data_IF_897480513369
#
_entry.id   IF_897480513369
#
_cell.length_a   1.000
_cell.length_b   1.000
_cell.length_c   1.000
_cell.angle_alpha   90.00
_cell.angle_beta   90.00
_cell.angle_gamma   90.00
#
_symmetry.space_group_name_H-M   'P 1'
#
loop_
_entity.id
_entity.type
_entity.pdbx_description
1 polymer ?
#
# COMPACT_ATOMS: atom_id res chain seq x y z
N UNK A 1 4.61 5.65 45.80
CA UNK A 1 3.72 4.70 45.53
C UNK A 1 3.51 5.00 44.20
N UNK A 2 3.08 6.00 43.41
CA UNK A 2 2.10 6.72 42.13
C UNK A 2 3.18 6.66 40.33
N UNK A 3 4.26 5.97 40.97
CA UNK A 3 4.31 5.80 40.05
C UNK A 3 4.61 4.62 38.78
N UNK A 4 3.94 3.69 39.52
CA UNK A 4 3.22 2.69 39.14
C UNK A 4 2.08 2.53 38.10
N UNK A 5 1.19 3.80 38.79
CA UNK A 5 0.05 3.97 38.00
C UNK A 5 -0.39 4.21 37.08
N UNK A 6 0.92 5.47 36.64
CA UNK A 6 1.22 6.03 35.60
C UNK A 6 1.49 5.36 34.50
N UNK A 7 2.26 4.51 34.96
CA UNK A 7 3.05 3.66 33.55
C UNK A 7 1.80 2.61 32.94
N UNK A 8 0.84 2.21 33.91
CA UNK A 8 0.16 1.10 33.29
C UNK A 8 -0.93 1.57 32.72
N UNK A 9 -1.32 3.19 33.24
CA UNK A 9 -2.74 3.99 32.10
C UNK A 9 -1.90 4.33 31.09
N UNK A 10 0.00 4.80 31.02
CA UNK A 10 0.05 4.72 29.63
C UNK A 10 0.25 3.41 28.76
N UNK A 11 0.57 2.49 29.02
CA UNK A 11 0.49 1.33 28.63
C UNK A 11 -1.20 0.86 27.95
N UNK A 12 -1.92 0.85 28.71
CA UNK A 12 -3.66 0.96 28.41
C UNK A 12 -3.89 1.76 26.96
N UNK A 13 -2.98 2.90 27.32
CA UNK A 13 -3.38 4.13 26.20
C UNK A 13 -3.31 4.07 25.29
N UNK A 14 -1.38 3.55 25.17
CA UNK A 14 -1.19 3.03 23.96
C UNK A 14 -1.80 1.85 23.16
N UNK A 15 -2.23 1.06 24.04
CA UNK A 15 -2.64 0.01 23.31
C UNK A 15 -4.08 -0.09 22.77
N UNK A 16 -5.02 0.90 23.26
CA UNK A 16 -6.30 1.79 22.98
C UNK A 16 -5.99 2.17 21.56
N UNK A 17 -4.98 3.12 21.33
CA UNK A 17 -4.41 3.77 20.07
C UNK A 17 -4.42 2.69 19.12
N UNK A 18 -3.31 1.97 19.35
CA UNK A 18 -2.98 0.79 18.93
C UNK A 18 -4.15 -0.38 17.71
N UNK A 19 -4.90 -0.68 18.59
CA UNK A 19 -6.51 -1.36 18.33
C UNK A 19 -7.30 -0.58 17.71
N UNK A 20 -7.01 1.02 17.76
CA UNK A 20 -7.84 1.96 17.00
C UNK A 20 -7.38 1.82 15.69
N UNK A 21 -6.20 1.64 15.01
CA UNK A 21 -5.88 1.12 13.88
C UNK A 21 -6.57 0.49 12.62
N UNK A 22 -7.59 0.70 11.88
CA UNK A 22 -8.02 -0.16 11.02
C UNK A 22 -7.38 0.05 9.50
N UNK A 23 -6.48 0.28 9.20
CA UNK A 23 -5.76 0.75 8.32
C UNK A 23 -5.13 -0.64 7.74
N UNK A 24 -5.30 -1.02 7.33
CA UNK A 24 -4.13 -2.77 6.53
C UNK A 24 -2.91 -2.25 6.27
N UNK A 25 -2.47 -1.38 5.61
CA UNK A 25 -1.20 -0.72 5.87
C UNK A 25 -0.62 -0.61 6.93
N UNK A 26 -1.30 0.36 7.91
CA UNK A 26 -0.77 0.81 9.45
C UNK A 26 -0.40 -0.69 10.64
N UNK A 27 -1.92 -1.44 10.59
CA UNK A 27 -1.69 -2.83 11.09
C UNK A 27 -0.23 -3.48 10.12
N UNK A 28 0.03 -3.60 9.23
CA UNK A 28 1.23 -4.21 8.61
C UNK A 28 2.31 -3.39 9.36
N UNK A 29 2.29 -2.33 9.33
CA UNK A 29 3.48 -1.61 10.14
C UNK A 29 3.57 -1.53 11.29
N UNK A 30 2.53 -1.40 11.87
CA UNK A 30 2.68 -1.64 13.71
C UNK A 30 3.22 -3.20 13.62
N UNK A 31 2.46 -3.96 13.01
CA UNK A 31 3.16 -5.63 13.42
C UNK A 31 4.83 -5.97 13.13
N UNK A 32 5.04 -5.32 12.51
CA UNK A 32 6.46 -5.03 11.65
C UNK A 32 7.63 -4.63 12.90
N UNK A 33 6.96 -3.74 13.70
CA UNK A 33 7.97 -3.39 14.45
C UNK A 33 7.74 -4.03 16.10
N UNK A 34 6.31 -4.75 16.43
CA UNK A 34 6.62 -5.56 17.73
C UNK A 34 6.93 -7.03 17.25
N UNK A 35 7.65 -7.38 15.55
CA UNK A 35 7.98 -8.91 15.50
C UNK A 35 9.46 -8.41 14.97
N UNK A 36 10.36 -9.19 16.52
CA UNK A 36 11.34 -9.52 16.54
C UNK A 36 12.15 -10.61 16.20
N UNK A 37 13.03 -10.20 14.82
CA UNK A 37 13.86 -11.17 14.35
C UNK A 37 13.28 -13.51 13.98
N UNK A 38 12.15 -13.31 13.73
CA UNK A 38 12.28 -14.37 12.37
C UNK A 38 11.61 -14.10 11.06
N UNK A 39 12.59 -14.55 10.28
CA UNK A 39 12.56 -14.28 8.61
C UNK A 39 11.59 -15.30 8.45
N UNK A 40 10.08 -15.13 8.39
CA UNK A 40 9.41 -15.95 7.46
C UNK A 40 8.28 -14.46 7.05
N UNK A 41 7.93 -13.52 6.53
CA UNK A 41 7.49 -12.17 6.23
C UNK A 41 6.72 -13.13 5.15
N UNK A 42 5.66 -13.68 5.09
CA UNK A 42 4.72 -14.11 4.35
C UNK A 42 4.58 -12.76 3.39
N UNK A 43 5.19 -13.16 2.37
CA UNK A 43 5.05 -11.87 1.14
C UNK A 43 4.02 -11.70 -0.06
N UNK A 44 3.09 -12.34 0.62
CA UNK A 44 1.79 -12.44 0.00
C UNK A 44 0.49 -11.30 -0.13
N UNK A 45 1.17 -9.85 -0.27
CA UNK A 45 0.56 -8.83 0.23
C UNK A 45 0.08 -8.01 -1.40
N UNK A 46 1.40 -8.50 -1.94
CA UNK A 46 1.29 -7.62 -3.54
C UNK A 46 1.51 -8.73 -4.65
N UNK A 47 0.50 -9.32 -5.04
CA UNK A 47 0.25 -9.60 -6.37
C UNK A 47 0.35 -8.98 -7.97
N UNK A 48 1.78 -8.09 -7.47
CA UNK A 48 2.48 -7.69 -8.95
C UNK A 48 1.61 -8.61 -9.47
N UNK A 49 0.86 -7.57 -10.65
CA UNK A 49 0.72 -8.46 -12.18
C UNK A 49 1.02 -8.20 -13.10
N UNK A 50 2.92 -8.97 -12.88
CA UNK A 50 3.88 -8.86 -13.34
C UNK A 50 3.80 -9.14 -14.73
N UNK A 51 2.48 -10.59 -14.96
CA UNK A 51 2.04 -11.18 -16.28
C UNK A 51 0.50 -11.01 -16.56
N UNK A 52 0.13 -10.26 -17.54
CA UNK A 52 -1.38 -9.79 -18.14
C UNK A 52 -1.64 -11.21 -18.07
N UNK A 53 -2.49 -11.81 -18.22
CA UNK A 53 -2.98 -13.43 -18.78
C UNK A 53 -3.26 -13.82 -20.44
N UNK A 54 -3.13 -12.26 -21.08
CA UNK A 54 -3.59 -12.51 -22.42
C UNK A 54 -2.14 -12.44 -22.87
N UNK A 55 -1.06 -12.12 -22.23
CA UNK A 55 0.01 -12.14 -22.61
C UNK A 55 0.75 -14.01 -23.26
N UNK A 56 -0.22 -15.03 -22.28
CA UNK A 56 0.62 -16.56 -22.47
C UNK A 56 0.33 -17.17 -23.96
N UNK A 57 -0.59 -16.81 -24.46
CA UNK A 57 -1.17 -17.26 -25.52
C UNK A 57 -0.55 -16.66 -27.23
N UNK A 58 0.83 -15.53 -26.68
CA UNK A 58 1.22 -14.93 -27.67
C UNK A 58 2.91 -14.91 -28.19
N UNK A 59 3.04 -14.71 -29.24
CA UNK A 59 4.33 -14.99 -29.58
C UNK A 59 5.46 -14.28 -28.62
N UNK A 60 6.89 -15.34 -28.46
CA UNK A 60 7.82 -14.44 -27.93
C UNK A 60 8.67 -12.85 -28.34
N UNK A 61 7.76 -12.78 -29.63
CA UNK A 61 8.07 -11.55 -29.89
C UNK A 61 7.31 -10.15 -29.52
N UNK A 62 6.21 -10.99 -29.67
CA UNK A 62 4.76 -9.96 -28.92
C UNK A 62 4.99 -9.86 -27.58
N UNK A 63 5.84 -10.49 -26.81
CA UNK A 63 5.85 -10.53 -25.64
C UNK A 63 7.45 -9.65 -25.04
N UNK A 64 7.99 -9.77 -25.87
CA UNK A 64 9.28 -8.98 -25.63
C UNK A 64 8.91 -7.36 -25.79
N UNK A 65 8.32 -7.64 -27.00
CA UNK A 65 7.55 -6.03 -27.37
C UNK A 65 6.72 -5.14 -26.08
N UNK A 66 5.77 -5.64 -25.95
CA UNK A 66 5.19 -5.50 -24.38
C UNK A 66 6.02 -5.43 -23.72
N UNK A 67 7.04 -5.88 -23.00
CA UNK A 67 7.97 -5.89 -22.20
C UNK A 67 9.13 -4.28 -21.96
N UNK A 68 9.21 -3.97 -23.43
CA UNK A 68 9.64 -3.14 -24.13
C UNK A 68 9.03 -1.78 -23.73
N UNK A 69 7.61 -1.63 -24.28
CA UNK A 69 6.75 -0.80 -23.30
C UNK A 69 6.54 -0.50 -22.24
N UNK A 70 6.25 -1.60 -21.57
CA UNK A 70 6.30 -1.43 -19.96
C UNK A 70 7.30 -1.17 -18.82
N UNK A 71 8.69 -1.61 -19.57
CA UNK A 71 10.08 -1.29 -18.90
C UNK A 71 10.65 -0.26 -18.95
N UNK A 72 9.50 0.90 -19.96
CA UNK A 72 10.33 2.03 -20.66
C UNK A 72 10.66 2.65 -19.56
N UNK A 73 11.81 4.08 -19.33
CA UNK A 73 12.21 4.40 -18.65
C UNK A 73 11.59 5.82 -18.65
N UNK A 74 11.98 6.16 -19.68
CA UNK A 74 11.80 7.59 -20.46
C UNK A 74 10.43 8.12 -20.92
N UNK A 75 9.68 7.13 -21.06
CA UNK A 75 8.14 7.75 -20.99
C UNK A 75 7.32 8.24 -20.20
N UNK A 76 6.52 8.95 -20.48
CA UNK A 76 5.77 9.41 -19.41
C UNK A 76 4.67 8.25 -19.56
N UNK A 77 3.51 8.40 -17.87
CA UNK A 77 2.40 7.20 -18.13
C UNK A 77 1.46 7.45 -19.42
N UNK A 78 1.10 8.49 -19.71
CA UNK A 78 0.35 8.71 -20.82
C UNK A 78 0.62 8.08 -22.40
N UNK A 79 2.11 8.44 -22.86
CA UNK A 79 3.16 7.68 -23.64
C UNK A 79 2.65 6.32 -23.97
N UNK A 80 2.95 5.98 -22.49
CA UNK A 80 3.29 4.18 -22.14
C UNK A 80 1.75 3.76 -22.37
N UNK A 81 0.68 4.62 -21.78
CA UNK A 81 -0.40 3.95 -22.12
C UNK A 81 -0.97 3.90 -23.36
N UNK A 82 -0.75 5.16 -24.59
CA UNK A 82 -0.92 5.06 -25.79
C UNK A 82 -0.07 4.00 -26.69
N UNK A 83 1.18 3.64 -26.10
CA UNK A 83 2.02 2.51 -27.15
C UNK A 83 1.60 1.26 -26.84
N UNK A 84 0.49 1.11 -25.13
CA UNK A 84 0.53 0.06 -25.05
C UNK A 84 -0.71 -0.39 -25.63
N UNK A 85 -2.24 0.81 -25.98
CA UNK A 85 -3.09 0.65 -26.79
C UNK A 85 -3.11 0.06 -28.06
N UNK A 86 -2.08 0.70 -28.89
CA UNK A 86 -1.15 0.73 -30.15
C UNK A 86 -0.72 -1.03 -30.07
N UNK A 87 -0.16 -1.14 -29.51
CA UNK A 87 0.45 -2.86 -29.37
C UNK A 87 -0.80 -3.59 -29.30
N UNK A 88 -2.14 -3.41 -28.36
CA UNK A 88 -2.66 -4.05 -28.14
C UNK A 88 -3.44 -4.51 -29.64
N UNK A 89 -3.68 -3.04 -30.18
CA UNK A 89 -4.47 -3.06 -32.28
C UNK A 89 -3.53 -4.11 -32.50
N UNK A 90 -2.63 -4.02 -32.26
CA UNK A 90 -1.86 -4.67 -33.85
C UNK A 90 -1.59 -5.92 -32.81
N UNK A 91 -1.56 -6.54 -32.14
CA UNK A 91 -1.74 -7.77 -31.59
C UNK A 91 -3.43 -8.46 -31.40
N UNK A 92 -4.20 -7.73 -31.79
CA UNK A 92 -5.45 -8.46 -31.71
C UNK A 92 -6.01 -8.43 -30.32
N UNK A 93 -5.28 -8.42 -29.45
CA UNK A 93 -5.74 -8.08 -27.67
C UNK A 93 -6.21 -7.30 -27.27
N UNK A 94 -6.81 -6.40 -28.12
CA UNK A 94 -7.32 -4.81 -27.38
C UNK A 94 -8.41 -5.26 -26.17
N UNK A 95 -9.15 -6.30 -26.65
CA UNK A 95 -10.46 -6.57 -25.13
C UNK A 95 -10.02 -6.99 -24.14
N UNK A 96 -9.14 -8.11 -24.26
CA UNK A 96 -8.30 -8.47 -22.79
C UNK A 96 -7.45 -7.36 -22.50
N UNK A 97 -6.90 -6.83 -23.23
CA UNK A 97 -5.85 -5.51 -22.68
C UNK A 97 -6.65 -4.68 -21.70
N UNK A 98 -7.63 -4.34 -22.67
CA UNK A 98 -8.41 -3.30 -21.30
C UNK A 98 -8.88 -3.58 -20.17
N UNK A 99 -9.52 -4.91 -20.32
CA UNK A 99 -10.23 -5.52 -19.01
C UNK A 99 -9.20 -5.54 -18.22
N UNK A 100 -7.70 -6.07 -18.49
CA UNK A 100 -6.43 -6.11 -17.87
C UNK A 100 -6.20 -4.27 -17.11
N UNK A 101 -6.26 -3.43 -18.12
CA UNK A 101 -5.81 -2.30 -17.57
C UNK A 101 -6.72 -1.12 -16.33
N UNK A 102 -8.23 -1.61 -16.85
CA UNK A 102 -9.30 -1.10 -16.21
C UNK A 102 -9.03 -1.98 -14.46
N UNK A 103 -8.86 -3.22 -14.38
CA UNK A 103 -8.43 -3.98 -13.01
C UNK A 103 -6.99 -2.91 -12.42
N UNK A 104 -6.10 -2.98 -13.22
CA UNK A 104 -5.07 -2.33 -12.56
C UNK A 104 -5.29 -0.85 -12.39
N UNK A 105 -5.94 -0.35 -12.98
CA UNK A 105 -6.13 1.57 -12.84
C UNK A 105 -7.37 1.01 -11.39
N UNK A 106 -8.03 0.40 -11.19
CA UNK A 106 -8.95 0.15 -10.14
C UNK A 106 -8.27 -0.62 -8.93
N UNK A 107 -7.50 -1.40 -9.10
CA UNK A 107 -6.74 -1.52 -7.96
C UNK A 107 -5.60 -0.56 -7.37
N UNK A 108 -4.62 -0.23 -8.81
CA UNK A 108 -3.74 1.33 -8.04
C UNK A 108 -4.78 2.51 -7.56
N UNK A 109 -6.41 2.58 -7.14
CA UNK A 109 -6.74 3.27 -6.56
C UNK A 109 -7.49 2.87 -5.64
N UNK A 110 -7.81 1.84 -5.59
CA UNK A 110 -8.03 0.98 -4.07
C UNK A 110 -6.67 1.59 -3.31
N UNK A 111 -5.15 1.11 -3.67
CA UNK A 111 -3.95 1.15 -3.16
C UNK A 111 -3.72 2.58 -2.40
N UNK A 112 -4.39 3.83 -3.44
CA UNK A 112 -4.10 5.06 -2.93
C UNK A 112 -5.30 5.37 -2.05
N UNK A 113 -6.07 4.69 -1.82
CA UNK A 113 -7.28 5.32 -1.02
C UNK A 113 -7.29 4.63 0.39
N UNK A 114 -6.37 3.46 0.43
CA UNK A 114 -6.06 2.97 1.57
C UNK A 114 -4.71 3.56 2.08
N UNK A 115 -4.14 3.97 1.15
CA UNK A 115 -2.59 5.05 1.69
C UNK A 115 -3.15 6.23 2.30
N UNK A 116 -4.12 6.87 1.68
CA UNK A 116 -4.69 8.06 2.18
C UNK A 116 -5.16 8.07 3.56
N UNK A 117 -6.37 6.81 3.31
CA UNK A 117 -6.95 6.51 4.89
C UNK A 117 -5.71 6.05 6.36
N UNK A 118 -4.63 5.26 5.83
CA UNK A 118 -3.68 5.31 6.55
C UNK A 118 -3.13 6.57 6.68
N UNK A 119 -2.70 7.51 6.00
CA UNK A 119 -2.19 8.92 6.37
C UNK A 119 -2.72 9.69 7.28
N UNK A 120 -3.98 9.79 7.14
CA UNK A 120 -5.52 9.92 7.70
C UNK A 120 -5.55 9.66 8.82
N UNK A 121 -5.40 8.54 9.36
CA UNK A 121 -5.51 7.37 10.60
C UNK A 121 -4.12 8.12 11.24
N UNK A 122 -2.87 8.05 10.34
CA UNK A 122 -1.58 8.46 11.53
C UNK A 122 -1.36 9.76 11.98
N UNK A 123 -1.89 10.89 11.37
CA UNK A 123 -2.20 12.23 11.96
C UNK A 123 -3.03 12.15 13.04
N UNK A 124 -4.14 11.60 12.84
CA UNK A 124 -5.23 10.90 13.98
C UNK A 124 -4.50 10.77 15.33
N UNK A 125 -3.56 9.88 15.52
CA UNK A 125 -2.57 9.21 16.54
C UNK A 125 -1.91 9.87 16.64
N UNK A 126 -0.92 10.68 16.30
CA UNK A 126 -0.15 11.82 16.62
C UNK A 126 -0.69 12.64 17.25
N UNK A 127 -1.76 13.41 16.71
CA UNK A 127 -2.92 14.20 17.92
C UNK A 127 -3.43 13.88 19.36
N UNK A 128 -3.65 12.82 19.19
CA UNK A 128 -4.12 11.78 20.40
C UNK A 128 -2.83 11.88 21.46
N UNK A 129 -1.79 11.41 20.54
CA UNK A 129 -0.37 11.45 21.88
C UNK A 129 -0.04 12.42 22.12
N UNK A 130 -0.03 13.72 21.24
CA UNK A 130 0.31 15.17 21.98
C UNK A 130 -0.70 15.60 22.76
N UNK A 131 -1.73 15.27 22.87
CA UNK A 131 -2.71 15.78 23.53
C UNK A 131 -2.67 15.24 25.25
N UNK A 132 -2.26 13.67 25.11
CA UNK A 132 -1.68 12.72 26.39
C UNK A 132 -0.53 13.67 26.63
N UNK A 133 0.95 14.27 25.96
CA UNK A 133 1.74 14.48 26.69
C UNK A 133 1.48 15.95 26.98
N UNK A 134 0.64 16.74 26.70
CA UNK A 134 0.08 17.77 26.83
C UNK A 134 -0.78 18.10 28.37
N UNK A 135 -1.50 16.74 28.36
CA UNK A 135 -2.50 16.80 29.51
C UNK A 135 -1.19 16.18 30.38
N UNK A 136 -0.52 15.30 30.38
CA UNK A 136 1.04 15.43 31.66
C UNK A 136 1.31 16.37 32.23
N UNK A 137 1.98 18.10 31.14
CA UNK A 137 2.31 19.31 31.25
C UNK A 137 1.05 19.77 32.87
N UNK A 138 -0.19 19.48 32.20
CA UNK A 138 -1.00 20.07 33.28
C UNK A 138 -1.18 19.46 34.37
N UNK A 139 -1.06 18.20 34.57
CA UNK A 139 -0.86 17.52 35.69
C UNK A 139 -0.16 17.38 36.87
N UNK A 140 1.37 18.18 36.47
CA UNK A 140 2.33 18.30 37.47
C UNK A 140 2.80 19.59 38.24
N UNK A 141 1.58 19.73 39.20
CA UNK A 141 1.14 20.73 40.29
C UNK A 141 0.70 20.44 41.52
#
# INVERSE_FOLDING_TARGET
ENQYLTAHQEAEQTDTLVSGISSPILLGFVMSLDESEDGSGDEAKYKVWKNPPFLLNMSKQAKKDYAKIYKHETMTKQQQTEAMKAWAVANNVTVPFTIFDDQLNAQKKRESDEITSAVEQLHGVLSQIEAIEDNQKITAH
#
